data_IF_932304823125
#
_entry.id   IF_932304823125
#
_cell.length_a   1.000
_cell.length_b   1.000
_cell.length_c   1.000
_cell.angle_alpha   90.00
_cell.angle_beta   90.00
_cell.angle_gamma   90.00
#
_symmetry.space_group_name_H-M   'P 1'
#
loop_
_entity.id
_entity.type
_entity.pdbx_description
1 polymer ?
#
# COMPACT_ATOMS: atom_id res chain seq x y z
N UNK A 1 -18.92 42.22 42.88
CA UNK A 1 -20.29 41.68 42.86
C UNK A 1 -20.34 40.84 41.81
N UNK A 2 -19.59 39.19 42.71
CA UNK A 2 -19.79 38.31 42.00
C UNK A 2 -21.34 37.46 41.37
N UNK A 3 -21.74 37.67 40.44
CA UNK A 3 -22.76 37.09 39.93
C UNK A 3 -23.07 35.62 40.16
N UNK A 4 -23.54 35.40 40.78
CA UNK A 4 -23.73 33.80 41.23
C UNK A 4 -23.99 32.75 39.71
N UNK A 5 -23.08 32.16 39.78
CA UNK A 5 -23.16 30.81 38.62
C UNK A 5 -24.69 30.23 38.89
N UNK A 6 -25.38 29.84 38.20
CA UNK A 6 -26.51 28.82 38.13
C UNK A 6 -25.74 27.90 37.71
N UNK A 7 -26.01 27.14 39.27
CA UNK A 7 -25.28 25.70 39.20
C UNK A 7 -26.20 24.70 38.27
N UNK A 8 -27.61 24.57 38.17
CA UNK A 8 -28.57 24.21 37.24
C UNK A 8 -27.79 24.18 35.66
N UNK A 9 -27.71 25.61 35.61
CA UNK A 9 -27.58 25.88 33.92
C UNK A 9 -26.31 25.65 33.60
N UNK A 10 -24.91 25.76 34.38
CA UNK A 10 -23.81 25.09 34.20
C UNK A 10 -23.86 23.45 34.06
N UNK A 11 -24.69 22.83 34.95
CA UNK A 11 -25.02 21.26 34.47
C UNK A 11 -25.71 20.89 32.97
N UNK A 12 -26.48 21.66 33.16
CA UNK A 12 -27.09 21.29 31.72
C UNK A 12 -26.21 22.09 30.64
N UNK A 13 -25.43 22.64 30.18
CA UNK A 13 -24.39 22.96 29.39
C UNK A 13 -23.87 21.73 29.58
N UNK A 14 -22.78 21.30 30.44
CA UNK A 14 -21.85 19.97 30.01
C UNK A 14 -22.67 18.49 30.04
N UNK A 15 -23.70 18.65 30.75
CA UNK A 15 -24.51 17.39 29.83
C UNK A 15 -24.51 17.37 28.57
N UNK A 16 -25.32 18.66 27.51
CA UNK A 16 -24.87 19.04 26.75
C UNK A 16 -23.98 18.79 25.53
N UNK A 17 -22.80 19.34 26.52
CA UNK A 17 -21.52 18.54 25.76
C UNK A 17 -20.86 17.63 26.09
N UNK A 18 -21.36 16.77 26.71
CA UNK A 18 -21.11 15.00 27.33
C UNK A 18 -22.18 14.77 26.24
N UNK A 19 -23.00 14.96 26.32
CA UNK A 19 -24.41 14.24 24.81
C UNK A 19 -23.27 14.31 23.66
N UNK A 20 -23.11 15.80 22.83
CA UNK A 20 -22.90 15.98 21.86
C UNK A 20 -21.39 15.11 21.56
N UNK A 21 -20.35 14.81 22.46
CA UNK A 21 -19.19 14.09 22.42
C UNK A 21 -19.43 12.64 22.24
N UNK A 22 -20.53 12.27 22.88
CA UNK A 22 -20.60 11.10 22.85
C UNK A 22 -21.05 10.57 21.65
N UNK A 23 -22.28 11.14 21.05
CA UNK A 23 -23.05 10.87 19.90
C UNK A 23 -21.89 10.98 18.81
N UNK A 24 -20.66 11.84 18.82
CA UNK A 24 -19.83 12.09 17.65
C UNK A 24 -18.64 11.08 17.85
N UNK A 25 -18.46 10.88 19.13
CA UNK A 25 -17.41 9.66 19.35
C UNK A 25 -18.20 8.40 19.12
N UNK A 26 -19.37 7.82 19.16
CA UNK A 26 -19.68 6.71 18.57
C UNK A 26 -19.80 6.87 17.29
N UNK A 27 -20.68 7.82 16.49
CA UNK A 27 -21.00 7.55 15.28
C UNK A 27 -19.15 7.38 14.28
N UNK A 28 -18.28 8.23 14.93
CA UNK A 28 -16.74 7.93 14.56
C UNK A 28 -16.67 6.47 14.96
N UNK A 29 -16.91 5.71 15.96
CA UNK A 29 -16.52 4.17 16.27
C UNK A 29 -17.05 3.48 15.46
N UNK A 30 -18.52 3.71 14.80
CA UNK A 30 -19.32 2.86 14.31
C UNK A 30 -18.88 2.90 13.08
N UNK A 31 -18.17 4.41 12.65
CA UNK A 31 -17.96 4.66 10.93
C UNK A 31 -16.53 3.97 10.97
N UNK A 32 -15.47 4.05 11.84
CA UNK A 32 -14.43 3.53 11.63
C UNK A 32 -14.35 1.73 11.96
N UNK A 33 -15.45 1.21 12.65
CA UNK A 33 -15.61 -0.30 12.49
C UNK A 33 -15.88 -1.09 11.09
N UNK A 34 -16.97 -0.23 10.50
CA UNK A 34 -17.51 -0.30 9.26
C UNK A 34 -16.72 -0.17 8.28
N UNK A 35 -15.50 0.89 8.10
CA UNK A 35 -14.23 0.84 7.32
C UNK A 35 -13.13 0.11 7.25
N UNK A 36 -13.08 -0.57 8.63
CA UNK A 36 -12.31 -1.38 8.97
C UNK A 36 -13.02 -2.75 8.49
N UNK A 37 -13.71 -2.83 8.30
CA UNK A 37 -14.66 -4.42 8.25
C UNK A 37 -14.45 -4.78 6.20
N UNK A 38 -14.42 -3.83 5.46
CA UNK A 38 -14.56 -3.85 4.20
C UNK A 38 -13.61 -2.64 3.63
N UNK A 39 -13.25 -2.95 2.01
CA UNK A 39 -12.36 -1.91 1.70
C UNK A 39 -12.90 -0.25 1.25
N UNK A 40 -12.52 0.34 1.49
CA UNK A 40 -12.79 1.71 1.48
C UNK A 40 -13.53 1.92 0.30
N UNK A 41 -14.88 2.83 0.30
CA UNK A 41 -15.39 2.93 -0.20
C UNK A 41 -14.94 4.01 -1.48
N UNK A 42 -14.11 4.71 -1.14
CA UNK A 42 -13.11 5.60 -2.47
C UNK A 42 -12.32 4.29 -3.01
N UNK A 43 -11.54 3.59 -2.57
CA UNK A 43 -10.94 2.72 -3.01
C UNK A 43 -11.81 1.60 -4.15
N UNK A 44 -12.60 1.16 -3.86
CA UNK A 44 -13.92 0.30 -4.59
C UNK A 44 -14.10 0.91 -5.62
N UNK A 45 -14.50 2.42 -5.55
CA UNK A 45 -15.35 2.95 -6.50
C UNK A 45 -13.95 3.55 -7.67
N UNK A 46 -12.37 3.54 -7.34
CA UNK A 46 -11.36 3.85 -8.05
C UNK A 46 -11.45 3.33 -9.02
N UNK A 47 -11.24 4.39 -10.22
CA UNK A 47 -10.20 2.88 -11.50
C UNK A 47 -9.26 2.42 -11.89
N UNK A 48 -8.23 2.73 -10.48
CA UNK A 48 -7.52 1.66 -10.31
C UNK A 48 -7.68 0.77 -10.33
N UNK A 49 -8.56 0.27 -8.81
CA UNK A 49 -9.09 -1.15 -8.32
C UNK A 49 -9.82 -1.40 -9.45
N UNK A 50 -10.81 -1.07 -9.68
CA UNK A 50 -11.98 -1.66 -11.28
C UNK A 50 -11.43 -1.49 -12.20
N UNK A 51 -10.42 -1.48 -12.90
CA UNK A 51 -9.67 -1.80 -14.10
C UNK A 51 -9.14 -3.12 -13.50
N UNK A 52 -8.56 -3.00 -12.38
CA UNK A 52 -7.79 -4.37 -11.88
C UNK A 52 -8.67 -5.64 -11.40
N UNK A 53 -9.53 -5.26 -10.62
CA UNK A 53 -10.36 -6.39 -10.55
C UNK A 53 -10.77 -6.47 -11.67
N UNK A 54 -11.63 -6.20 -12.75
CA UNK A 54 -11.62 -6.50 -14.06
C UNK A 54 -10.78 -7.49 -15.18
N UNK A 55 -9.41 -6.43 -14.80
CA UNK A 55 -8.79 -7.67 -15.39
C UNK A 55 -8.35 -8.90 -14.64
N UNK A 56 -8.40 -8.85 -13.29
CA UNK A 56 -8.45 -10.15 -12.35
C UNK A 56 -9.74 -11.02 -13.20
N UNK A 57 -10.53 -10.92 -13.29
CA UNK A 57 -11.94 -11.53 -13.88
C UNK A 57 -11.89 -12.36 -15.19
N UNK A 58 -10.83 -11.04 -16.35
CA UNK A 58 -10.66 -11.66 -17.36
C UNK A 58 -9.62 -12.50 -17.33
N UNK A 59 -8.79 -13.06 -16.39
CA UNK A 59 -7.99 -14.10 -16.03
C UNK A 59 -8.68 -15.00 -15.85
N UNK A 60 -9.41 -15.61 -15.48
CA UNK A 60 -10.20 -16.18 -14.35
C UNK A 60 -10.63 -16.34 -13.23
N UNK A 61 -10.40 -15.16 -12.49
CA UNK A 61 -10.32 -15.43 -10.84
C UNK A 61 -12.02 -14.66 -10.67
N UNK A 62 -12.73 -15.22 -9.95
CA UNK A 62 -13.85 -15.13 -9.38
C UNK A 62 -13.48 -14.76 -7.68
N UNK A 63 -13.80 -13.11 -7.80
CA UNK A 63 -13.26 -12.07 -6.91
C UNK A 63 -13.87 -10.92 -7.13
N UNK A 64 -14.47 -10.59 -5.42
CA UNK A 64 -15.49 -8.61 -5.58
C UNK A 64 -15.11 -8.71 -4.59
N UNK A 65 -15.02 -7.03 -4.60
CA UNK A 65 -14.33 -6.21 -3.56
C UNK A 65 -14.85 -6.58 -2.70
N UNK A 66 -16.44 -7.20 -1.97
CA UNK A 66 -16.73 -7.64 -0.67
C UNK A 66 -15.80 -8.67 -0.23
N UNK A 67 -14.80 -9.14 -0.55
CA UNK A 67 -14.14 -10.38 -0.48
C UNK A 67 -13.04 -10.01 0.53
N UNK A 68 -12.33 -8.63 0.45
CA UNK A 68 -11.48 -8.17 0.81
C UNK A 68 -11.89 -7.65 2.26
N UNK A 69 -11.54 -8.22 3.50
CA UNK A 69 -11.54 -7.93 5.03
C UNK A 69 -9.73 -7.06 5.41
N UNK A 70 -9.65 -5.95 6.12
CA UNK A 70 -8.84 -5.43 6.92
C UNK A 70 -8.13 -6.48 7.45
N UNK A 71 -6.93 -7.00 7.47
CA UNK A 71 -6.25 -8.18 8.30
C UNK A 71 -5.32 -7.29 9.23
N UNK A 72 -4.46 -6.18 8.58
CA UNK A 72 -2.98 -5.38 9.32
C UNK A 72 -3.56 -3.68 9.13
N UNK A 73 -2.93 -3.49 10.25
CA UNK A 73 -2.60 -2.17 10.32
C UNK A 73 -1.29 -1.32 10.46
N UNK A 74 -0.56 -0.96 9.76
CA UNK A 74 0.95 -1.33 10.34
C UNK A 74 1.38 0.60 9.69
N UNK A 75 2.47 0.93 10.49
CA UNK A 75 2.91 1.99 10.19
C UNK A 75 3.80 2.22 8.75
N UNK A 76 3.86 3.43 7.85
CA UNK A 76 4.54 2.97 6.66
C UNK A 76 6.25 3.61 6.68
N UNK A 77 6.29 4.51 7.61
CA UNK A 77 7.40 4.89 7.88
C UNK A 77 8.42 4.73 9.17
N UNK A 78 9.27 4.42 8.93
CA UNK A 78 10.29 3.12 10.13
C UNK A 78 11.43 4.77 9.72
N UNK A 79 12.05 5.42 10.45
CA UNK A 79 13.25 6.77 10.07
C UNK A 79 14.18 5.68 9.86
N UNK A 80 14.55 4.64 9.92
CA UNK A 80 15.26 3.34 9.34
C UNK A 80 15.78 3.50 7.71
N UNK A 81 14.28 3.79 6.97
CA UNK A 81 14.28 3.39 5.87
C UNK A 81 13.82 4.49 4.47
N UNK A 82 14.13 5.75 5.29
CA UNK A 82 13.41 7.14 4.84
C UNK A 82 14.44 8.05 4.67
N UNK A 83 15.02 8.79 3.31
CA UNK A 83 15.59 9.45 3.23
C UNK A 83 15.12 10.94 3.01
N UNK A 84 14.69 11.32 4.10
CA UNK A 84 14.14 13.28 4.20
C UNK A 84 15.38 14.36 3.27
N UNK A 85 14.97 15.09 2.42
CA UNK A 85 15.89 16.43 1.64
C UNK A 85 15.33 17.81 2.06
N UNK A 86 15.93 18.99 2.34
CA UNK A 86 15.07 20.05 2.62
C UNK A 86 15.34 20.52 1.02
N UNK A 87 14.46 20.94 0.34
CA UNK A 87 14.21 21.63 -0.82
C UNK A 87 14.98 22.96 -1.18
N UNK A 88 14.95 23.48 0.28
CA UNK A 88 15.76 24.47 0.53
C UNK A 88 17.81 24.29 0.41
N UNK A 89 17.98 23.18 0.61
CA UNK A 89 19.25 22.60 0.09
C UNK A 89 19.77 22.67 -1.15
N UNK A 90 21.04 23.15 -1.18
CA UNK A 90 21.82 23.60 -2.59
C UNK A 90 21.49 22.47 -3.47
N UNK A 91 20.93 22.78 -4.52
CA UNK A 91 20.65 21.97 -5.84
C UNK A 91 19.58 20.66 -5.36
N UNK A 92 18.92 20.46 -4.69
CA UNK A 92 18.27 19.53 -3.88
C UNK A 92 16.61 19.58 -4.86
N UNK A 93 16.41 20.67 -5.29
CA UNK A 93 15.01 21.07 -6.13
C UNK A 93 15.20 20.51 -7.29
N UNK A 94 16.98 21.01 -7.82
CA UNK A 94 17.25 20.77 -9.27
C UNK A 94 17.28 19.57 -9.62
N UNK A 95 17.66 18.49 -8.73
CA UNK A 95 18.03 17.02 -8.71
C UNK A 95 16.67 16.56 -8.82
N UNK A 96 15.53 17.03 -7.45
CA UNK A 96 13.90 16.32 -7.79
C UNK A 96 13.57 16.97 -8.67
N UNK A 97 13.42 17.52 -9.55
CA UNK A 97 13.21 18.20 -11.12
C UNK A 97 13.58 16.83 -12.01
N UNK A 98 15.69 17.08 -12.29
CA UNK A 98 15.76 15.77 -13.02
C UNK A 98 15.22 14.08 -13.05
N UNK A 99 15.05 14.34 -11.07
CA UNK A 99 14.76 12.73 -11.44
C UNK A 99 13.04 12.52 -11.60
N UNK A 100 12.12 13.47 -11.31
CA UNK A 100 10.82 13.56 -12.23
C UNK A 100 10.21 13.10 -13.48
N UNK A 101 11.51 14.29 -14.35
CA UNK A 101 12.06 14.49 -15.40
C UNK A 101 12.40 13.03 -16.08
N UNK A 102 13.52 12.09 -15.80
CA UNK A 102 14.31 10.77 -15.75
C UNK A 102 12.91 10.23 -15.89
N UNK A 103 12.10 9.83 -14.57
CA UNK A 103 10.92 8.89 -14.45
C UNK A 103 10.10 8.80 -15.40
N UNK A 104 9.99 10.09 -15.56
CA UNK A 104 8.66 10.10 -16.75
C UNK A 104 9.48 9.91 -18.04
N UNK A 105 10.25 9.89 -18.66
CA UNK A 105 11.03 9.56 -19.94
C UNK A 105 11.44 7.87 -19.92
N UNK A 106 11.35 7.36 -18.75
CA UNK A 106 11.92 5.57 -18.77
C UNK A 106 11.38 5.09 -19.82
N UNK A 107 11.56 3.58 -20.67
CA UNK A 107 11.25 2.36 -21.01
C UNK A 107 10.56 1.23 -20.14
N UNK A 108 8.96 1.23 -20.25
CA UNK A 108 8.62 0.69 -18.67
C UNK A 108 7.82 1.51 -17.71
N UNK A 109 7.39 2.66 -18.09
CA UNK A 109 6.53 3.19 -17.41
C UNK A 109 5.28 2.26 -16.82
N UNK A 110 4.35 1.66 -17.40
CA UNK A 110 4.03 0.38 -16.69
C UNK A 110 3.88 0.18 -14.98
N UNK A 111 5.15 0.14 -14.28
CA UNK A 111 5.53 -0.06 -13.43
C UNK A 111 5.75 1.40 -12.50
N UNK A 112 5.55 2.54 -12.85
CA UNK A 112 5.61 3.41 -12.19
C UNK A 112 4.47 4.10 -12.53
N UNK A 113 4.05 4.80 -11.42
CA UNK A 113 2.84 5.27 -11.40
C UNK A 113 2.63 6.88 -10.47
N UNK A 114 2.71 7.90 -11.28
CA UNK A 114 2.68 9.27 -11.29
C UNK A 114 1.04 9.95 -9.93
N UNK A 115 1.38 10.40 -8.92
CA UNK A 115 0.40 11.02 -8.17
C UNK A 115 -0.47 12.16 -9.27
N UNK A 116 -1.49 12.47 -9.12
CA UNK A 116 -2.56 13.22 -9.82
C UNK A 116 -1.78 14.53 -9.86
N UNK A 117 -0.63 15.10 -9.14
CA UNK A 117 0.08 16.28 -9.16
C UNK A 117 1.24 16.44 -10.06
N UNK A 118 1.54 15.12 -10.41
CA UNK A 118 3.14 14.87 -10.88
C UNK A 118 3.74 15.22 -10.47
N UNK A 119 3.96 15.50 -8.74
CA UNK A 119 5.13 15.89 -7.84
C UNK A 119 5.57 14.90 -7.26
N UNK A 120 5.05 13.87 -7.30
CA UNK A 120 5.31 12.42 -6.62
C UNK A 120 4.88 10.96 -7.46
N UNK A 121 5.67 10.05 -7.50
CA UNK A 121 5.55 8.66 -8.04
C UNK A 121 6.18 7.33 -6.73
N UNK A 122 5.42 6.26 -7.52
CA UNK A 122 5.66 5.05 -6.93
C UNK A 122 6.45 4.41 -8.08
N UNK A 123 7.23 3.53 -7.84
CA UNK A 123 7.96 3.12 -8.36
C UNK A 123 8.10 1.47 -8.14
N UNK A 124 7.37 0.15 -8.79
CA UNK A 124 7.29 -0.67 -8.34
C UNK A 124 7.93 -1.64 -9.47
N UNK A 125 9.00 -1.50 -9.65
CA UNK A 125 9.59 -2.42 -11.00
C UNK A 125 10.06 -3.79 -10.18
N UNK A 126 9.97 -4.72 -10.96
CA UNK A 126 10.46 -5.84 -10.74
C UNK A 126 12.12 -6.04 -10.74
N UNK A 127 12.80 -6.03 -9.48
CA UNK A 127 13.87 -6.29 -9.61
C UNK A 127 14.27 -7.73 -9.37
N UNK A 128 15.31 -8.14 -10.61
CA UNK A 128 16.22 -9.57 -10.14
C UNK A 128 16.99 -9.76 -9.22
N UNK A 129 16.55 -9.77 -8.15
CA UNK A 129 17.38 -10.31 -7.04
C UNK A 129 17.87 -11.52 -7.11
N UNK A 130 18.83 -12.08 -7.66
CA UNK A 130 19.73 -12.99 -8.34
C UNK A 130 21.14 -13.09 -7.71
N UNK A 131 21.82 -11.45 -8.16
CA UNK A 131 23.27 -11.37 -8.05
C UNK A 131 23.95 -10.64 -7.46
N UNK A 132 23.17 -11.47 -5.87
CA UNK A 132 24.77 -10.88 -4.82
C UNK A 132 25.01 -11.92 -4.12
N UNK A 133 25.76 -12.91 -5.10
CA UNK A 133 26.74 -13.79 -4.44
C UNK A 133 27.58 -14.70 -5.81
N UNK A 134 28.57 -13.43 -6.14
CA UNK A 134 29.49 -14.16 -7.24
C UNK A 134 30.17 -15.33 -7.01
N UNK A 135 30.02 -16.34 -5.98
CA UNK A 135 30.75 -17.25 -5.65
C UNK A 135 30.24 -19.13 -5.78
N UNK A 136 28.71 -18.91 -6.36
CA UNK A 136 28.56 -20.40 -6.72
C UNK A 136 27.71 -20.00 -8.07
N UNK A 137 28.14 -20.31 -9.08
CA UNK A 137 28.29 -20.88 -10.59
C UNK A 137 28.27 -21.95 -10.98
N UNK A 138 27.56 -22.66 -10.07
CA UNK A 138 26.85 -23.77 -9.81
C UNK A 138 25.61 -24.65 -9.83
N UNK A 139 24.23 -23.89 -10.40
CA UNK A 139 22.76 -24.23 -9.85
C UNK A 139 21.94 -23.89 -11.19
N UNK A 140 22.49 -23.93 -12.47
CA UNK A 140 21.40 -23.62 -13.76
C UNK A 140 20.03 -23.80 -13.53
N UNK A 141 19.25 -23.79 -12.13
CA UNK A 141 17.75 -24.30 -12.16
C UNK A 141 17.12 -23.52 -10.72
N UNK A 142 17.77 -22.46 -10.57
CA UNK A 142 17.31 -21.50 -9.63
C UNK A 142 16.35 -20.72 -9.59
N UNK A 143 14.66 -20.99 -9.69
CA UNK A 143 13.61 -20.08 -9.54
C UNK A 143 14.34 -18.79 -9.07
N UNK A 144 13.90 -17.63 -10.07
CA UNK A 144 13.53 -16.08 -10.40
C UNK A 144 12.35 -15.93 -10.20
N UNK A 145 12.39 -15.69 -8.81
CA UNK A 145 11.28 -14.32 -8.21
C UNK A 145 12.19 -13.22 -8.63
N UNK A 146 11.50 -11.71 -9.25
CA UNK A 146 11.38 -10.86 -8.96
C UNK A 146 10.60 -10.22 -8.37
N UNK A 147 11.12 -10.20 -6.65
CA UNK A 147 10.45 -9.40 -5.85
C UNK A 147 10.61 -7.57 -6.40
N UNK A 148 9.43 -7.15 -6.13
CA UNK A 148 9.64 -5.72 -5.84
C UNK A 148 9.42 -5.55 -4.78
N UNK A 149 10.39 -4.37 -4.78
CA UNK A 149 10.19 -3.49 -3.51
C UNK A 149 9.10 -1.90 -4.17
N UNK A 150 8.49 -1.36 -3.59
CA UNK A 150 7.95 -0.34 -3.78
C UNK A 150 8.29 0.97 -3.68
N UNK A 151 9.01 1.65 -3.60
CA UNK A 151 9.48 2.73 -3.77
C UNK A 151 9.18 4.08 -4.50
N UNK A 152 8.84 5.41 -2.91
CA UNK A 152 8.09 6.30 -3.18
C UNK A 152 9.18 7.28 -3.28
N UNK A 153 8.52 8.17 -3.72
CA UNK A 153 9.84 9.09 -4.33
C UNK A 153 8.87 10.61 -4.82
N UNK A 154 8.79 11.61 -3.63
CA UNK A 154 7.67 12.75 -3.71
C UNK A 154 8.46 14.34 -3.08
N UNK A 155 7.47 15.41 -3.41
CA UNK A 155 7.35 16.27 -2.36
C UNK A 155 6.39 16.73 -1.28
N UNK A 156 6.89 16.45 -0.27
CA UNK A 156 5.59 16.76 0.58
C UNK A 156 6.57 18.37 1.38
N UNK A 157 5.18 19.04 1.16
CA UNK A 157 5.94 20.53 1.81
C UNK A 157 7.03 20.88 1.18
N UNK A 158 7.84 21.30 2.19
CA UNK A 158 9.35 21.99 1.82
C UNK A 158 10.61 20.81 2.01
N UNK A 159 10.04 19.01 2.13
CA UNK A 159 10.66 18.22 1.78
C UNK A 159 10.76 17.16 0.39
N UNK A 160 11.67 16.97 -0.03
CA UNK A 160 11.99 15.66 -0.77
C UNK A 160 12.08 14.38 -0.03
N UNK A 161 10.93 13.69 -0.40
CA UNK A 161 10.96 12.40 0.43
C UNK A 161 11.01 10.81 -0.66
N UNK A 162 12.35 10.44 0.04
CA UNK A 162 12.72 9.45 -0.85
C UNK A 162 12.47 8.34 0.14
N UNK A 163 11.85 7.08 0.08
CA UNK A 163 11.25 5.61 1.05
C UNK A 163 11.18 4.75 0.17
N UNK A 164 11.40 3.53 0.79
CA UNK A 164 11.02 2.02 0.34
C UNK A 164 9.82 1.77 1.37
N UNK A 165 8.66 1.70 0.89
CA UNK A 165 7.27 1.50 1.43
C UNK A 165 7.09 0.40 1.49
N UNK A 166 7.25 -0.42 0.72
CA UNK A 166 6.59 -2.05 1.04
C UNK A 166 7.94 -2.55 0.45
N UNK A 167 7.90 -3.76 1.25
CA UNK A 167 9.00 -4.71 0.49
C UNK A 167 8.65 -6.21 0.73
N UNK A 168 8.54 -7.03 -0.72
CA UNK A 168 8.10 -8.25 -1.30
C UNK A 168 8.74 -9.23 -0.10
N UNK A 169 8.10 -10.29 -0.12
CA UNK A 169 8.71 -11.53 1.01
C UNK A 169 8.94 -12.49 0.05
N UNK A 170 9.93 -12.92 -0.33
CA UNK A 170 10.62 -13.91 -1.12
C UNK A 170 9.76 -14.96 -0.71
N UNK A 171 9.86 -15.41 0.30
CA UNK A 171 9.18 -16.60 0.88
C UNK A 171 7.70 -16.94 0.48
N UNK A 172 7.34 -15.96 0.76
CA UNK A 172 5.51 -15.77 0.40
C UNK A 172 5.43 -15.77 -1.45
N UNK A 173 6.63 -16.28 -1.79
CA UNK A 173 6.41 -15.89 -3.68
C UNK A 173 5.49 -14.57 -4.10
N UNK A 174 5.92 -13.41 -3.13
CA UNK A 174 5.05 -11.94 -3.20
C UNK A 174 5.34 -10.99 -4.50
N UNK A 175 4.44 -10.97 -5.51
CA UNK A 175 4.46 -9.61 -5.80
C UNK A 175 3.17 -8.64 -6.03
N UNK A 176 4.09 -7.38 -6.62
CA UNK A 176 2.84 -6.01 -6.59
C UNK A 176 2.80 -6.04 -8.59
N UNK A 177 1.34 -6.30 -8.35
CA UNK A 177 0.95 -6.00 -9.49
C UNK A 177 0.54 -5.04 -10.50
N UNK A 178 0.33 -3.82 -9.75
CA UNK A 178 -0.56 -2.59 -9.67
C UNK A 178 -0.34 -1.55 -8.55
N UNK A 179 0.06 -0.27 -9.08
CA UNK A 179 -0.44 0.85 -8.21
C UNK A 179 -1.06 1.45 -8.79
N UNK A 180 -1.80 2.47 -7.56
CA UNK A 180 -2.20 3.79 -8.26
C UNK A 180 -3.02 4.65 -7.07
N UNK A 181 -2.76 5.78 -7.73
CA UNK A 181 -3.30 6.90 -6.68
C UNK A 181 -4.87 7.12 -6.74
N UNK A 182 -5.21 7.50 -5.29
CA UNK A 182 -6.66 7.55 -5.30
C UNK A 182 -6.85 9.42 -4.94
N UNK A 183 -5.64 10.15 -4.09
CA UNK A 183 -5.35 11.47 -4.32
C UNK A 183 -3.68 11.31 -4.34
N UNK A 184 -2.94 13.11 -3.78
CA UNK A 184 -1.71 13.06 -3.66
C UNK A 184 -0.93 12.70 -2.38
N UNK A 185 -1.85 11.50 -1.60
CA UNK A 185 -1.94 11.74 -0.22
C UNK A 185 -1.99 9.86 0.15
N UNK A 186 -3.41 9.41 -0.74
CA UNK A 186 -3.97 8.14 -0.39
C UNK A 186 -3.58 7.16 -1.63
N UNK A 187 -2.94 6.14 -1.85
CA UNK A 187 -2.62 5.43 -3.00
C UNK A 187 -2.40 3.90 -2.28
N UNK A 188 -2.80 3.07 -3.86
CA UNK A 188 -2.77 1.99 -3.40
C UNK A 188 -1.93 0.75 -3.97
N UNK A 189 -1.93 -0.26 -3.70
CA UNK A 189 -0.50 -1.26 -4.02
C UNK A 189 -1.36 -2.64 -3.95
N UNK A 190 -1.81 -3.24 -4.88
CA UNK A 190 -1.99 -4.69 -5.14
C UNK A 190 -0.97 -5.59 -5.29
N UNK A 191 -1.39 -6.62 -4.23
CA UNK A 191 -0.20 -7.63 -3.93
C UNK A 191 -1.06 -9.00 -4.39
N UNK A 192 -0.29 -9.76 -4.53
CA UNK A 192 -0.14 -11.35 -4.76
C UNK A 192 0.77 -11.71 -3.74
N UNK A 193 0.25 -12.79 -2.99
CA UNK A 193 1.36 -13.32 -1.97
C UNK A 193 0.33 -14.68 -1.45
N UNK A 194 1.44 -15.77 -1.13
CA UNK A 194 1.16 -16.65 -0.30
C UNK A 194 0.61 -16.44 1.36
N UNK A 195 -0.74 -16.99 1.59
CA UNK A 195 -0.82 -16.38 3.02
C UNK A 195 0.17 -17.02 3.96
N UNK A 196 0.30 -16.38 5.01
CA UNK A 196 1.62 -16.61 5.59
C UNK A 196 1.34 -15.99 7.35
N UNK A 197 1.43 -16.65 7.93
CA UNK A 197 1.33 -16.10 9.57
C UNK A 197 2.51 -15.82 10.26
N UNK A 198 2.81 -14.78 10.95
CA UNK A 198 4.39 -14.62 11.71
C UNK A 198 4.86 -15.42 12.01
N UNK A 199 5.52 -15.68 11.79
CA UNK A 199 6.91 -17.00 12.59
C UNK A 199 6.12 -18.61 11.46
N UNK A 200 5.62 -18.82 11.10
CA UNK A 200 5.39 -19.45 10.28
C UNK A 200 6.58 -20.01 9.17
N UNK A 201 6.95 -21.32 9.38
CA UNK A 201 7.78 -21.45 7.53
C UNK A 201 6.89 -21.54 6.53
N UNK A 202 6.80 -21.45 5.71
CA UNK A 202 6.22 -21.82 4.17
C UNK A 202 7.21 -22.71 3.52
N UNK A 203 6.29 -23.36 3.04
CA UNK A 203 6.62 -24.71 2.44
C UNK A 203 7.45 -24.02 0.97
N UNK A 204 8.47 -24.62 0.00
CA UNK A 204 8.84 -23.74 -0.37
C UNK A 204 7.39 -24.12 -1.93
N UNK A 205 7.23 -23.42 -2.75
CA UNK A 205 6.09 -23.58 -3.99
C UNK A 205 6.71 -22.70 -5.31
N UNK A 206 6.84 -23.64 -5.85
CA UNK A 206 7.47 -23.41 -7.26
C UNK A 206 6.49 -22.66 -8.50
N UNK A 207 6.77 -21.64 -8.99
CA UNK A 207 5.69 -21.29 -10.17
C UNK A 207 5.05 -21.76 -10.42
N UNK A 208 5.40 -23.22 -11.27
CA UNK A 208 4.66 -24.21 -11.88
C UNK A 208 4.24 -25.35 -11.15
N UNK A 209 3.77 -24.96 -10.34
CA UNK A 209 2.99 -26.17 -8.70
C UNK A 209 1.89 -24.71 -8.55
N UNK A 210 0.30 -25.79 -8.17
CA UNK A 210 -0.61 -25.48 -8.33
C UNK A 210 -0.41 -24.89 -6.37
N UNK A 211 -0.41 -23.48 -6.04
CA UNK A 211 -0.14 -23.51 -4.52
C UNK A 211 -1.67 -22.16 -3.83
N UNK A 212 -1.89 -22.18 -2.95
CA UNK A 212 -2.67 -21.39 -2.16
C UNK A 212 -2.00 -19.91 -2.27
N UNK A 213 -3.03 -19.17 -2.53
CA UNK A 213 -2.26 -17.60 -2.64
C UNK A 213 -3.85 -16.95 -2.34
N UNK A 214 -3.25 -15.36 -1.85
CA UNK A 214 -4.44 -14.67 -1.55
C UNK A 214 -3.95 -12.92 -2.63
N UNK A 215 -4.79 -12.17 -2.67
CA UNK A 215 -4.92 -10.80 -3.06
C UNK A 215 -4.88 -9.84 -2.20
N UNK A 216 -3.95 -8.97 -2.05
CA UNK A 216 -3.97 -8.36 -1.29
C UNK A 216 -4.00 -6.67 -1.47
N UNK A 217 -4.71 -5.62 -0.95
CA UNK A 217 -4.96 -4.33 -0.97
C UNK A 217 -4.32 -3.25 -0.08
N UNK A 218 -2.70 -2.74 -0.17
CA UNK A 218 -2.26 -2.03 0.65
C UNK A 218 -3.14 -0.57 0.74
N UNK A 219 -3.94 -0.23 0.99
CA UNK A 219 -4.22 1.03 0.94
C UNK A 219 -3.53 2.45 2.27
N UNK A 220 -2.27 2.93 1.90
CA UNK A 220 -1.42 3.79 1.56
C UNK A 220 -1.81 5.29 2.03
N UNK A 221 -2.11 5.54 3.79
CA UNK A 221 -2.12 6.98 3.89
C UNK A 221 -0.66 7.78 4.63
N UNK A 222 -0.48 8.70 3.50
CA UNK A 222 0.91 9.19 4.09
C UNK A 222 0.54 10.69 4.72
N UNK A 223 -0.77 11.00 5.23
CA UNK A 223 -1.57 12.16 6.45
C UNK A 223 -0.79 11.21 7.87
N UNK A 224 -1.79 10.00 7.84
CA UNK A 224 -2.07 9.29 9.18
C UNK A 224 -0.38 8.47 9.05
N UNK A 225 -0.05 8.56 8.25
CA UNK A 225 1.41 7.42 8.37
C UNK A 225 1.19 5.85 8.87
N UNK A 226 -0.14 5.67 7.28
CA UNK A 226 -0.47 4.33 7.90
C UNK A 226 -0.78 3.36 6.70
N UNK A 227 -0.44 2.05 6.81
CA UNK A 227 -0.49 1.01 5.36
C UNK A 227 -1.79 0.49 6.43
N UNK A 228 -3.15 0.26 5.79
CA UNK A 228 -4.01 -0.65 6.09
C UNK A 228 -3.89 -1.83 4.96
N UNK A 229 -3.54 -2.93 5.20
CA UNK A 229 -3.86 -4.17 4.49
C UNK A 229 -4.71 -4.73 4.42
N UNK A 230 -5.77 -4.73 3.17
CA UNK A 230 -6.79 -5.77 3.08
C UNK A 230 -6.61 -6.87 2.38
N UNK A 231 -6.75 -8.18 2.81
CA UNK A 231 -6.70 -9.46 2.09
C UNK A 231 -8.33 -10.20 2.08
N UNK A 232 -7.93 -10.80 0.24
CA UNK A 232 -9.13 -12.12 -0.14
C UNK A 232 -9.22 -12.63 0.78
N UNK A 233 -10.21 -14.18 0.18
CA UNK A 233 -10.10 -15.46 0.43
C UNK A 233 -8.94 -15.64 -0.21
N UNK A 234 -8.34 -16.86 0.07
CA UNK A 234 -7.59 -17.66 -0.38
C UNK A 234 -7.92 -18.50 -1.70
N UNK A 235 -6.92 -18.97 -2.84
CA UNK A 235 -7.12 -19.31 -3.83
C UNK A 235 -6.74 -20.18 -4.08
N UNK A 236 -6.27 -21.80 -4.94
CA UNK A 236 -5.42 -21.97 -5.36
C UNK A 236 -4.83 -21.90 -7.15
N UNK A 237 -4.00 -21.65 -6.94
CA UNK A 237 -3.18 -21.23 -8.88
C UNK A 237 -2.57 -21.84 -9.01
N UNK A 238 -1.53 -21.89 -10.21
CA UNK A 238 -0.29 -22.12 -10.96
C UNK A 238 0.00 -20.68 -10.83
N UNK A 239 1.03 -19.84 -11.01
CA UNK A 239 1.20 -18.38 -11.15
C UNK A 239 1.55 -18.12 -12.30
N UNK A 240 2.67 -19.13 -12.88
CA UNK A 240 3.07 -19.06 -14.46
C UNK A 240 1.63 -18.66 -16.12
N UNK A 241 1.10 -19.86 -14.86
CA UNK A 241 -0.39 -19.40 -16.36
C UNK A 241 -1.33 -18.64 -16.30
N UNK A 242 -1.16 -17.45 -15.07
CA UNK A 242 -2.22 -16.71 -15.08
C UNK A 242 -1.29 -15.08 -15.04
N UNK A 243 0.04 -14.77 -14.71
CA UNK A 243 0.69 -13.45 -14.59
C UNK A 243 1.55 -13.83 -15.57
N UNK A 244 1.97 -12.60 -16.42
CA UNK A 244 2.96 -12.12 -17.48
C UNK A 244 4.04 -11.77 -16.67
N UNK A 245 5.27 -12.77 -17.08
CA UNK A 245 6.45 -12.08 -16.46
C UNK A 245 6.65 -13.18 -15.28
N UNK A 246 6.08 -14.14 -15.51
CA UNK A 246 6.53 -15.70 -14.36
C UNK A 246 6.77 -16.75 -14.73
#
# INVERSE_FOLDING_TARGET
MYKKIDIPALLAVLALFILTGATVYLNYAQQKAVDRSKLPEKVELSKGFQKWITNLKNKGFEIEADEFRLKEENEIYNTTRMSVFSVDDNGIEEAFEAKLAEYKNIENQKFIEFSPSDRQFLDYRPEIRGERNEANRENEDKHLYNPNDVQFYGLRDDKVIEAKILSCKLEANCYFDRAYFIDNHVFVISEVSRPFERGQVLEPCTQNEPCIYTFKEHVIDLINNQDLIYESKPFEIVLSDKIEGF
#
